data_IF_430752681035
#
_entry.id   IF_430752681035
#
_cell.length_a   1.000
_cell.length_b   1.000
_cell.length_c   1.000
_cell.angle_alpha   90.00
_cell.angle_beta   90.00
_cell.angle_gamma   90.00
#
_symmetry.space_group_name_H-M   'P 1'
#
loop_
_entity.id
_entity.type
_entity.pdbx_description
1 polymer ?
#
# COMPACT_ATOMS: atom_id res chain seq x y z
N UNK A 1 -51.48 17.61 -40.44
CA UNK A 1 -49.87 17.02 -40.53
C UNK A 1 -49.47 17.72 -39.45
N UNK A 2 -49.63 17.15 -38.17
CA UNK A 2 -49.15 17.80 -36.75
C UNK A 2 -47.65 17.03 -36.82
N UNK A 3 -46.45 17.81 -36.51
CA UNK A 3 -45.26 17.84 -37.01
C UNK A 3 -44.74 16.48 -35.71
N UNK A 4 -43.90 15.84 -35.62
CA UNK A 4 -43.23 14.77 -35.13
C UNK A 4 -41.89 15.22 -34.09
N UNK A 5 -41.94 14.56 -33.01
CA UNK A 5 -40.68 15.45 -32.50
C UNK A 5 -39.57 14.51 -32.98
N UNK A 6 -38.43 15.44 -32.80
CA UNK A 6 -37.05 14.43 -33.38
C UNK A 6 -37.11 13.42 -32.07
N UNK A 7 -36.50 12.61 -32.59
CA UNK A 7 -35.75 11.18 -32.25
C UNK A 7 -34.53 11.84 -30.94
N UNK A 8 -34.81 11.27 -29.82
CA UNK A 8 -33.98 11.33 -28.94
C UNK A 8 -32.37 10.57 -29.77
N UNK A 9 -31.30 11.43 -29.86
CA UNK A 9 -30.02 10.82 -30.31
C UNK A 9 -29.47 10.21 -29.59
N UNK A 10 -29.07 8.83 -29.82
CA UNK A 10 -28.27 8.29 -29.27
C UNK A 10 -27.04 8.38 -30.12
N UNK A 11 -25.70 9.42 -29.65
CA UNK A 11 -24.96 10.09 -30.15
C UNK A 11 -24.24 8.80 -29.77
N UNK A 12 -23.18 8.61 -30.05
CA UNK A 12 -21.85 7.75 -30.55
C UNK A 12 -21.31 8.01 -28.85
N UNK A 13 -20.91 7.01 -28.30
CA UNK A 13 -20.33 7.05 -26.83
C UNK A 13 -19.04 7.90 -26.70
N UNK A 14 -18.53 8.70 -25.90
CA UNK A 14 -17.85 9.48 -25.30
C UNK A 14 -16.58 8.21 -25.73
N UNK A 15 -15.22 8.91 -25.84
CA UNK A 15 -14.12 8.61 -25.62
C UNK A 15 -14.07 7.71 -24.46
N UNK A 16 -14.64 8.60 -23.50
CA UNK A 16 -14.52 8.19 -21.79
C UNK A 16 -15.22 7.01 -21.63
N UNK A 17 -16.28 7.13 -22.15
CA UNK A 17 -17.87 6.04 -22.45
C UNK A 17 -16.97 4.27 -22.72
N UNK A 18 -16.04 4.42 -23.84
CA UNK A 18 -15.63 3.68 -24.52
C UNK A 18 -13.97 3.14 -23.82
N UNK A 19 -13.99 4.39 -23.47
CA UNK A 19 -12.81 3.68 -22.41
C UNK A 19 -12.95 2.96 -20.93
N UNK A 20 -13.65 3.58 -20.39
CA UNK A 20 -14.80 2.61 -19.06
C UNK A 20 -15.24 0.99 -19.69
N UNK A 21 -15.54 0.80 -20.98
CA UNK A 21 -16.27 -0.15 -20.76
C UNK A 21 -15.02 -1.10 -21.41
N UNK A 22 -13.93 -0.51 -22.13
CA UNK A 22 -12.31 -1.52 -22.04
C UNK A 22 -12.05 -1.44 -21.08
N UNK A 23 -11.81 -0.28 -20.38
CA UNK A 23 -11.31 -0.92 -18.92
C UNK A 23 -12.09 -2.00 -17.88
N UNK A 24 -13.30 -2.15 -18.00
CA UNK A 24 -14.41 -2.97 -17.22
C UNK A 24 -13.93 -4.38 -17.87
N UNK A 25 -13.97 -4.52 -19.40
CA UNK A 25 -13.32 -5.88 -19.94
C UNK A 25 -12.23 -6.14 -19.56
N UNK A 26 -11.20 -5.04 -19.60
CA UNK A 26 -9.46 -5.96 -18.98
C UNK A 26 -9.76 -6.42 -17.48
N UNK A 27 -10.68 -5.44 -16.72
CA UNK A 27 -11.03 -6.27 -15.56
C UNK A 27 -11.48 -7.41 -14.81
N UNK A 28 -12.28 -7.65 -15.83
CA UNK A 28 -13.29 -9.21 -15.77
C UNK A 28 -12.12 -10.18 -16.65
N UNK A 29 -11.10 -10.09 -17.38
CA UNK A 29 -10.45 -10.70 -17.69
C UNK A 29 -8.80 -10.90 -16.87
N UNK A 30 -8.86 -10.52 -16.21
CA UNK A 30 -7.52 -10.05 -15.24
C UNK A 30 -6.04 -9.91 -16.31
N UNK A 31 -6.58 -9.18 -17.17
CA UNK A 31 -5.07 -8.81 -17.83
C UNK A 31 -4.27 -8.04 -17.45
N UNK A 32 -2.95 -8.66 -17.81
CA UNK A 32 -1.69 -7.76 -17.10
C UNK A 32 -1.64 -6.56 -17.72
N UNK A 33 -2.19 -6.60 -19.05
CA UNK A 33 -2.41 -5.31 -19.55
C UNK A 33 -3.15 -4.35 -19.43
N UNK A 34 -3.04 -3.31 -18.98
CA UNK A 34 -4.46 -2.25 -18.69
C UNK A 34 -4.20 -0.81 -19.13
N UNK A 35 -4.15 -0.53 -20.70
CA UNK A 35 -4.01 0.37 -21.24
C UNK A 35 -5.03 1.12 -21.06
N UNK A 36 -7.06 0.67 -21.32
CA UNK A 36 -8.27 1.96 -20.48
C UNK A 36 -7.85 2.01 -19.39
N UNK A 37 -7.59 1.40 -18.70
CA UNK A 37 -7.18 1.59 -16.95
C UNK A 37 -6.26 3.02 -16.96
N UNK A 38 -5.29 2.93 -17.78
CA UNK A 38 -3.80 3.77 -17.64
C UNK A 38 -4.33 5.22 -18.36
N UNK A 39 -5.27 5.07 -19.54
CA UNK A 39 -5.98 6.31 -20.20
C UNK A 39 -6.79 6.84 -19.31
N UNK A 40 -7.71 6.17 -18.21
CA UNK A 40 -8.72 6.49 -17.76
C UNK A 40 -8.07 7.83 -16.75
N UNK A 41 -7.06 6.53 -16.04
CA UNK A 41 -5.95 7.56 -14.92
C UNK A 41 -5.51 8.96 -15.39
N UNK A 42 -5.14 8.97 -17.01
CA UNK A 42 -4.59 10.11 -17.37
C UNK A 42 -5.56 10.94 -17.60
N UNK A 43 -6.95 10.85 -17.29
CA UNK A 43 -8.36 12.07 -17.53
C UNK A 43 -8.42 12.82 -16.41
N UNK A 44 -7.68 13.09 -15.83
CA UNK A 44 -7.31 14.15 -14.84
C UNK A 44 -8.20 15.73 -15.29
N UNK A 45 -9.50 15.42 -15.13
CA UNK A 45 -10.54 16.67 -15.75
C UNK A 45 -11.50 16.19 -14.86
N UNK A 46 -12.27 17.99 -14.67
CA UNK A 46 -13.48 17.78 -13.75
C UNK A 46 -14.50 16.75 -14.18
N UNK A 47 -14.60 16.53 -15.57
CA UNK A 47 -15.49 15.11 -16.14
C UNK A 47 -14.82 14.17 -16.04
N UNK A 48 -14.06 13.81 -16.03
CA UNK A 48 -13.53 12.86 -15.82
C UNK A 48 -13.25 11.91 -14.44
N UNK A 49 -13.01 13.03 -13.37
CA UNK A 49 -13.05 13.29 -11.88
C UNK A 49 -14.94 12.79 -11.72
N UNK A 50 -16.33 13.77 -12.49
CA UNK A 50 -17.60 13.08 -12.53
C UNK A 50 -18.04 12.11 -12.80
N UNK A 51 -17.36 11.57 -13.69
CA UNK A 51 -17.50 9.72 -14.16
C UNK A 51 -17.18 9.18 -13.12
N UNK A 52 -16.01 8.97 -12.86
CA UNK A 52 -15.71 7.96 -11.51
C UNK A 52 -15.95 8.10 -10.34
N UNK A 53 -17.12 9.10 -10.07
CA UNK A 53 -17.74 9.40 -9.16
C UNK A 53 -18.81 8.83 -9.44
N UNK A 54 -19.57 8.97 -10.36
CA UNK A 54 -20.66 8.50 -10.74
C UNK A 54 -20.58 6.86 -10.77
N UNK A 55 -19.48 6.20 -11.24
CA UNK A 55 -18.96 4.52 -11.33
C UNK A 55 -18.90 4.34 -10.07
N UNK A 56 -18.40 4.77 -8.77
CA UNK A 56 -18.23 4.21 -7.49
C UNK A 56 -19.82 4.32 -6.70
N UNK A 57 -20.94 4.25 -7.50
CA UNK A 57 -22.39 4.11 -7.08
C UNK A 57 -23.07 3.58 -7.84
N UNK A 58 -22.72 2.95 -8.65
CA UNK A 58 -22.82 2.00 -9.27
C UNK A 58 -23.40 0.99 -9.45
N UNK A 59 -24.85 -0.13 -9.31
CA UNK A 59 -24.88 -1.23 -8.64
C UNK A 59 -23.94 -2.45 -9.04
N UNK A 60 -23.37 -2.15 -10.12
CA UNK A 60 -22.16 -3.32 -10.63
C UNK A 60 -20.95 -3.04 -9.65
N UNK A 61 -20.83 -4.31 -8.76
CA UNK A 61 -19.20 -3.54 -7.94
C UNK A 61 -18.31 -3.81 -9.35
N UNK A 62 -18.02 -3.85 -10.32
CA UNK A 62 -16.75 -4.19 -11.32
C UNK A 62 -16.61 -2.84 -11.80
N UNK A 63 -17.76 -1.27 -11.97
CA UNK A 63 -18.05 -0.33 -11.87
C UNK A 63 -17.28 0.30 -10.99
N UNK A 64 -17.51 -0.41 -9.70
CA UNK A 64 -17.07 0.68 -8.26
C UNK A 64 -15.88 0.58 -8.27
N UNK A 65 -15.54 -0.66 -8.50
CA UNK A 65 -13.98 -1.06 -8.73
C UNK A 65 -13.25 -0.59 -9.72
N UNK A 66 -13.58 0.03 -10.83
CA UNK A 66 -13.09 0.70 -11.69
C UNK A 66 -13.01 2.09 -11.64
N UNK A 67 -14.05 2.68 -10.82
CA UNK A 67 -14.21 3.96 -10.59
C UNK A 67 -12.84 4.33 -9.04
N UNK A 68 -12.73 3.06 -8.27
CA UNK A 68 -11.50 3.63 -7.13
C UNK A 68 -10.42 3.18 -7.61
N UNK A 69 -9.99 1.88 -8.41
CA UNK A 69 -8.94 2.19 -9.05
C UNK A 69 -8.44 3.48 -9.53
N UNK A 70 -9.42 4.33 -10.74
CA UNK A 70 -8.84 5.28 -11.52
C UNK A 70 -8.90 6.61 -10.86
N UNK A 71 -9.72 6.43 -9.17
CA UNK A 71 -9.55 7.54 -8.30
C UNK A 71 -8.19 8.04 -8.18
N UNK A 72 -7.71 6.89 -7.35
CA UNK A 72 -6.42 6.68 -6.32
C UNK A 72 -5.26 7.35 -7.07
N UNK A 73 -5.55 7.07 -8.30
CA UNK A 73 -4.22 7.24 -9.32
C UNK A 73 -4.51 8.31 -10.32
N UNK A 74 -5.34 9.25 -10.56
CA UNK A 74 -6.04 10.10 -11.36
C UNK A 74 -5.14 11.02 -11.80
N UNK A 75 -4.43 11.75 -12.62
CA UNK A 75 -3.64 12.52 -12.83
C UNK A 75 -4.08 13.29 -14.11
N UNK A 76 -3.44 14.66 -14.04
CA UNK A 76 -3.79 15.79 -15.35
C UNK A 76 -2.55 15.45 -16.56
N UNK A 77 -2.91 15.15 -17.87
CA UNK A 77 -2.36 14.83 -18.47
C UNK A 77 -1.08 15.71 -18.93
N UNK A 78 -1.22 16.73 -18.59
CA UNK A 78 -0.53 18.33 -19.01
C UNK A 78 0.87 18.26 -17.96
N UNK A 79 0.63 17.48 -16.76
CA UNK A 79 1.49 17.95 -15.74
C UNK A 79 2.57 16.37 -15.90
N UNK A 80 3.97 16.97 -16.01
CA UNK A 80 5.08 15.98 -15.16
C UNK A 80 5.36 15.87 -14.08
N UNK A 81 4.58 14.93 -13.45
CA UNK A 81 5.04 15.22 -11.94
C UNK A 81 4.07 14.24 -11.39
N UNK A 82 4.48 13.30 -10.23
CA UNK A 82 3.63 12.27 -8.88
C UNK A 82 2.25 12.87 -8.91
N UNK A 83 1.31 13.93 -9.21
CA UNK A 83 1.06 14.69 -8.76
C UNK A 83 -0.89 14.22 -8.91
N UNK A 84 -1.14 13.83 -7.80
CA UNK A 84 -2.96 13.17 -8.37
C UNK A 84 -3.61 14.43 -8.03
N UNK A 85 -4.88 14.12 -9.50
CA UNK A 85 -5.82 15.00 -9.42
C UNK A 85 -6.89 14.62 -8.76
N UNK A 86 -7.73 15.96 -8.18
CA UNK A 86 -8.56 16.29 -7.17
C UNK A 86 -8.41 15.44 -6.12
N UNK A 87 -7.29 15.24 -4.97
CA UNK A 87 -7.02 14.13 -3.90
C UNK A 87 -8.27 14.47 -3.22
N UNK A 88 -8.61 15.72 -2.70
CA UNK A 88 -9.95 15.58 -1.80
C UNK A 88 -10.87 14.89 -2.14
N UNK A 89 -11.41 15.24 -3.16
CA UNK A 89 -12.44 14.73 -3.85
C UNK A 89 -12.86 13.11 -4.31
N UNK A 90 -11.32 12.76 -4.79
CA UNK A 90 -11.00 11.38 -4.26
C UNK A 90 -11.00 10.68 -3.15
N UNK A 91 -10.51 11.28 -2.18
CA UNK A 91 -10.85 10.99 -0.73
C UNK A 91 -11.81 10.72 -0.60
N UNK A 92 -13.20 11.95 -0.22
CA UNK A 92 -14.44 11.77 0.06
C UNK A 92 -15.24 10.44 -0.96
N UNK A 93 -14.77 10.61 -2.40
CA UNK A 93 -15.77 9.26 -2.90
C UNK A 93 -14.93 7.96 -2.67
N UNK A 94 -13.76 7.37 -2.36
CA UNK A 94 -13.36 6.62 -1.79
C UNK A 94 -13.57 6.12 -0.64
N UNK A 95 -13.59 6.97 0.55
CA UNK A 95 -14.20 6.49 1.86
C UNK A 95 -15.31 6.00 1.95
N UNK A 96 -16.25 6.60 0.82
CA UNK A 96 -17.56 5.98 0.88
C UNK A 96 -17.44 4.73 0.35
N UNK A 97 -16.72 3.93 -0.12
CA UNK A 97 -16.36 2.71 -0.57
C UNK A 97 -16.02 1.58 0.30
N UNK A 98 -16.07 1.75 1.79
CA UNK A 98 -15.06 1.71 2.81
C UNK A 98 -16.23 0.76 3.43
N UNK A 99 -17.36 1.14 3.10
CA UNK A 99 -18.75 0.25 3.73
C UNK A 99 -19.34 -0.56 2.73
N UNK A 100 -18.60 -0.47 1.78
CA UNK A 100 -19.12 -1.97 0.62
C UNK A 100 -19.16 -3.24 0.44
N UNK A 101 -20.47 -3.61 0.26
CA UNK A 101 -20.97 -4.86 0.41
C UNK A 101 -20.39 -6.03 -0.32
N UNK A 102 -19.30 -5.55 -1.21
CA UNK A 102 -18.47 -6.33 -1.83
C UNK A 102 -16.82 -5.93 -1.10
N UNK A 103 -16.32 -7.19 -0.70
CA UNK A 103 -15.08 -6.81 -0.22
C UNK A 103 -13.92 -6.50 -1.50
N UNK A 104 -14.06 -6.52 -2.85
CA UNK A 104 -13.08 -6.16 -3.90
C UNK A 104 -13.65 -5.14 -4.23
N UNK A 105 -14.44 -4.10 -3.59
CA UNK A 105 -14.61 -3.13 -3.79
C UNK A 105 -14.10 -2.09 -2.64
N UNK A 106 -14.14 -2.49 -1.94
CA UNK A 106 -13.71 -2.17 -0.20
C UNK A 106 -11.97 -2.72 -0.64
N UNK A 107 -11.08 -3.00 -0.91
CA UNK A 107 -10.11 -3.83 -0.95
C UNK A 107 -9.55 -2.53 -2.40
N UNK A 108 -9.97 -2.70 -3.29
CA UNK A 108 -9.82 -1.61 -4.22
C UNK A 108 -9.87 0.20 -3.58
N UNK A 109 -10.70 0.26 -3.04
CA UNK A 109 -10.88 1.84 -2.41
C UNK A 109 -9.43 1.62 -1.35
N UNK A 110 -9.53 1.00 -0.83
CA UNK A 110 -8.34 1.14 0.26
C UNK A 110 -7.02 1.41 -0.39
N UNK A 111 -6.68 0.08 -1.23
CA UNK A 111 -5.69 0.98 -1.98
C UNK A 111 -5.20 1.53 -2.60
N UNK A 112 -6.53 2.32 -2.89
CA UNK A 112 -6.56 4.02 -4.03
C UNK A 112 -6.18 5.03 -3.07
N UNK A 113 -7.01 4.47 -1.61
CA UNK A 113 -6.99 5.75 -0.72
C UNK A 113 -4.75 5.13 -0.39
N UNK A 114 -4.35 4.41 -0.06
CA UNK A 114 -3.08 4.20 -0.13
C UNK A 114 -2.03 5.48 -0.99
N UNK A 115 -2.70 4.41 -2.24
CA UNK A 115 -2.43 5.64 -3.65
C UNK A 115 -2.14 7.17 -3.67
N UNK A 116 -3.17 7.52 -3.30
CA UNK A 116 -3.63 8.95 -2.68
C UNK A 116 -2.78 9.43 -1.48
N UNK A 117 -2.51 9.27 -0.72
CA UNK A 117 -1.56 9.17 0.00
C UNK A 117 -2.55 10.33 1.16
N UNK A 118 -3.42 10.72 0.81
CA UNK A 118 -4.22 11.58 1.73
C UNK A 118 -4.85 11.28 3.64
N UNK A 119 -3.90 11.91 4.32
CA UNK A 119 -3.81 11.61 5.43
C UNK A 119 -5.34 11.59 6.26
N UNK A 120 -6.33 12.53 5.60
CA UNK A 120 -7.30 12.79 5.94
C UNK A 120 -7.96 11.31 6.44
N UNK A 121 -7.91 10.42 5.50
CA UNK A 121 -8.69 8.92 5.80
C UNK A 121 -8.24 8.40 6.78
N UNK A 122 -7.09 8.33 7.46
CA UNK A 122 -6.15 7.52 8.25
C UNK A 122 -7.23 7.08 9.07
N UNK A 123 -7.73 7.76 9.78
CA UNK A 123 -9.29 6.79 10.78
C UNK A 123 -9.79 6.09 10.38
N UNK A 124 -10.62 6.50 8.90
CA UNK A 124 -11.39 5.67 8.10
C UNK A 124 -10.44 4.11 7.62
N UNK A 125 -10.01 4.29 6.84
CA UNK A 125 -8.59 3.47 6.79
C UNK A 125 -8.33 2.14 7.91
N UNK A 126 -8.10 2.92 9.37
CA UNK A 126 -7.45 2.34 10.63
C UNK A 126 -9.23 1.40 11.36
N UNK A 127 -10.03 1.83 10.58
CA UNK A 127 -11.51 1.03 10.96
C UNK A 127 -11.41 -0.26 10.82
N UNK A 128 -10.91 -0.38 9.62
CA UNK A 128 -10.89 -1.93 9.07
C UNK A 128 -9.88 -2.95 9.62
N UNK A 129 -8.79 -2.61 10.67
CA UNK A 129 -7.57 -3.25 10.62
C UNK A 129 -7.99 -4.76 11.59
N UNK A 130 -9.82 -4.83 11.76
CA UNK A 130 -9.77 -6.23 12.47
C UNK A 130 -11.18 -6.83 11.21
N UNK A 131 -11.33 -6.48 10.04
CA UNK A 131 -11.72 -7.51 9.11
C UNK A 131 -11.92 -8.38 9.03
N UNK A 132 -12.77 -8.95 8.69
CA UNK A 132 -12.92 -10.90 8.57
C UNK A 132 -11.92 -11.30 7.67
N UNK A 133 -12.00 -10.70 6.62
CA UNK A 133 -11.15 -10.50 5.45
C UNK A 133 -9.73 -10.27 5.66
N UNK A 134 -8.85 -11.37 5.84
CA UNK A 134 -7.68 -10.99 5.67
C UNK A 134 -6.67 -10.04 4.36
N UNK A 135 -7.41 -9.93 3.67
CA UNK A 135 -7.11 -9.00 2.08
C UNK A 135 -7.56 -7.56 2.49
N UNK A 136 -8.65 -7.33 3.42
CA UNK A 136 -9.04 -6.15 3.64
C UNK A 136 -7.67 -5.34 4.43
N UNK A 137 -7.38 -6.59 5.51
CA UNK A 137 -6.31 -6.07 6.55
C UNK A 137 -5.22 -6.14 6.05
N UNK A 138 -5.09 -6.52 4.87
CA UNK A 138 -3.62 -6.45 4.48
C UNK A 138 -3.42 -5.37 3.80
N UNK A 139 -5.15 -4.50 2.63
CA UNK A 139 -4.90 -3.40 1.89
C UNK A 139 -4.65 -2.42 3.20
N UNK A 140 -5.44 -2.59 4.76
CA UNK A 140 -5.14 -1.22 5.60
C UNK A 140 -3.33 -1.47 5.75
N UNK A 141 -3.03 -2.34 6.18
CA UNK A 141 -1.26 -1.94 6.26
C UNK A 141 -0.97 -1.69 5.20
N UNK A 142 -1.01 -2.04 3.77
CA UNK A 142 -0.22 -1.25 2.78
C UNK A 142 -0.69 0.55 2.57
N UNK A 143 -1.93 0.59 2.99
CA UNK A 143 -2.36 2.04 2.64
C UNK A 143 -1.87 3.17 3.50
N UNK A 144 -1.83 2.32 5.26
CA UNK A 144 -1.07 3.02 6.43
C UNK A 144 0.03 3.00 6.09
N UNK A 145 1.30 2.45 5.14
CA UNK A 145 2.33 3.21 5.14
C UNK A 145 2.98 4.61 4.55
N UNK A 146 3.68 4.71 5.39
CA UNK A 146 4.21 6.17 5.40
C UNK A 146 3.24 7.21 6.09
N UNK A 147 2.08 6.51 6.99
CA UNK A 147 1.70 7.92 7.74
C UNK A 147 2.28 7.80 9.32
N UNK A 148 1.80 9.20 9.53
CA UNK A 148 2.76 9.43 10.93
C UNK A 148 1.53 9.96 12.31
N UNK A 149 0.31 9.59 11.60
CA UNK A 149 -0.67 9.80 12.56
C UNK A 149 -0.92 8.58 13.84
N UNK A 150 -0.75 9.08 14.81
CA UNK A 150 -1.31 8.18 15.85
C UNK A 150 -2.04 6.81 15.84
N UNK A 151 -3.54 7.34 15.09
CA UNK A 151 -4.19 6.07 14.75
C UNK A 151 -3.78 5.13 13.64
N UNK A 152 -2.87 5.55 12.45
CA UNK A 152 -2.29 4.92 11.90
C UNK A 152 -1.09 3.61 12.54
N UNK A 153 -0.42 4.41 13.27
CA UNK A 153 0.22 3.78 13.77
C UNK A 153 0.04 2.63 15.05
N UNK A 154 -1.55 3.10 15.78
CA UNK A 154 -1.46 2.22 16.69
C UNK A 154 -2.30 1.04 15.56
N UNK A 155 -2.98 1.02 14.32
CA UNK A 155 -3.45 -0.07 13.34
C UNK A 155 -2.07 -1.11 13.14
N UNK A 156 -0.83 -0.16 12.77
CA UNK A 156 0.06 -0.96 12.61
C UNK A 156 0.56 -1.90 13.21
N UNK A 157 0.74 -1.40 14.78
CA UNK A 157 1.09 -2.18 15.90
C UNK A 157 0.19 -3.21 16.01
N UNK A 158 -0.98 -3.38 15.62
CA UNK A 158 -2.16 -4.14 16.06
C UNK A 158 -1.93 -5.06 14.91
N UNK A 159 -1.59 -4.79 13.08
CA UNK A 159 -1.80 -5.56 11.90
C UNK A 159 -0.35 -6.29 12.15
N UNK A 160 0.21 -5.88 12.91
CA UNK A 160 1.72 -6.56 12.57
C UNK A 160 2.40 -7.47 13.35
N UNK A 161 1.09 -8.24 14.47
CA UNK A 161 0.91 -9.21 14.50
C UNK A 161 -0.54 -9.98 14.32
N UNK A 162 -1.30 -9.69 13.17
CA UNK A 162 -2.04 -10.48 12.48
C UNK A 162 -1.99 -11.80 12.33
N UNK A 163 -2.61 -12.75 12.19
CA UNK A 163 -2.45 -14.19 11.64
C UNK A 163 -2.12 -14.16 10.29
N UNK A 164 -2.41 -13.35 9.39
CA UNK A 164 -2.48 -13.33 7.95
C UNK A 164 -1.09 -12.91 7.28
N UNK A 165 0.29 -13.67 6.88
CA UNK A 165 1.24 -13.19 6.70
C UNK A 165 1.87 -11.97 6.21
N UNK A 166 0.90 -11.48 5.09
CA UNK A 166 0.84 -10.31 4.41
C UNK A 166 0.76 -9.09 4.94
N UNK A 167 -0.10 -9.52 5.59
CA UNK A 167 -0.36 -8.17 6.60
C UNK A 167 0.77 -7.44 7.35
N UNK A 168 1.28 -9.17 8.48
CA UNK A 168 2.52 -8.34 8.92
C UNK A 168 3.40 -8.44 8.22
N UNK A 169 3.91 -8.87 7.06
CA UNK A 169 5.24 -8.05 6.91
C UNK A 169 4.74 -6.90 6.23
N UNK A 170 3.57 -6.24 5.48
CA UNK A 170 3.22 -4.67 5.37
C UNK A 170 3.47 -4.21 6.78
N UNK A 171 2.91 -4.41 7.64
CA UNK A 171 2.74 -3.72 9.02
C UNK A 171 4.21 -3.59 9.68
N UNK A 172 5.07 -4.55 9.28
CA UNK A 172 6.45 -4.81 9.87
C UNK A 172 7.00 -3.76 8.90
N UNK A 173 6.89 -3.61 7.53
CA UNK A 173 7.28 -2.92 6.53
C UNK A 173 7.03 -1.69 6.83
N UNK A 174 5.73 -1.16 7.34
CA UNK A 174 5.24 0.08 7.62
C UNK A 174 6.36 0.76 8.55
N UNK A 175 5.92 0.30 9.54
CA UNK A 175 6.94 0.33 11.00
C UNK A 175 8.15 0.72 11.12
N UNK A 176 8.81 -0.09 10.02
CA UNK A 176 10.26 -0.64 9.78
C UNK A 176 10.79 1.04 8.82
N UNK A 177 9.95 1.44 8.04
CA UNK A 177 10.48 2.26 7.14
C UNK A 177 10.24 3.92 7.77
N UNK A 178 9.31 4.12 8.39
CA UNK A 178 8.76 5.58 9.47
C UNK A 178 9.32 5.34 10.57
N UNK A 179 11.29 5.42 10.31
CA UNK A 179 12.17 5.75 11.49
C UNK A 179 11.92 7.34 11.94
N UNK A 180 11.32 8.16 11.66
CA UNK A 180 10.78 9.27 12.23
C UNK A 180 10.05 8.85 13.35
N UNK A 181 9.16 8.02 13.32
CA UNK A 181 8.63 7.42 14.17
C UNK A 181 9.46 6.74 15.12
N UNK A 182 9.74 7.14 16.58
CA UNK A 182 10.65 5.83 17.18
C UNK A 182 9.60 5.78 18.50
N UNK A 183 9.96 5.16 19.04
CA UNK A 183 9.53 4.71 20.51
C UNK A 183 9.87 2.94 21.17
N UNK A 184 9.30 3.07 22.53
CA UNK A 184 9.19 1.76 23.27
C UNK A 184 7.93 0.59 22.41
N UNK A 185 7.44 1.23 22.09
CA UNK A 185 6.34 -0.29 21.62
C UNK A 185 6.54 -0.31 20.17
N UNK A 186 6.90 0.12 19.30
CA UNK A 186 7.49 0.28 17.81
C UNK A 186 8.89 -0.63 18.01
N UNK A 187 9.63 -0.59 18.78
CA UNK A 187 11.03 -1.08 18.92
C UNK A 187 10.47 -2.25 19.51
N UNK A 188 9.53 -2.56 20.57
CA UNK A 188 9.27 -3.90 21.28
C UNK A 188 8.36 -4.69 20.19
N UNK A 189 7.44 -4.36 19.01
CA UNK A 189 7.10 -4.75 18.27
C UNK A 189 7.90 -5.84 17.05
N UNK A 190 8.58 -4.72 16.28
CA UNK A 190 9.52 -5.05 15.35
C UNK A 190 10.48 -6.16 16.02
N UNK A 191 11.15 -6.54 17.24
CA UNK A 191 11.91 -6.94 18.34
C UNK A 191 11.33 -8.42 18.18
N UNK A 192 10.12 -8.50 18.57
CA UNK A 192 9.11 -9.68 18.53
C UNK A 192 9.12 -10.37 17.24
N UNK A 193 9.29 -9.39 16.37
CA UNK A 193 8.94 -10.05 15.05
C UNK A 193 10.42 -10.75 14.35
N UNK A 194 11.42 -10.41 14.46
CA UNK A 194 12.68 -11.05 14.35
C UNK A 194 12.95 -12.28 14.36
N UNK A 195 11.89 -12.98 14.68
CA UNK A 195 11.76 -14.44 14.71
C UNK A 195 10.50 -15.10 14.31
N UNK A 196 10.07 -13.69 13.67
CA UNK A 196 8.42 -14.87 12.78
C UNK A 196 8.78 -16.07 12.06
N UNK A 197 7.63 -16.68 11.63
CA UNK A 197 8.08 -17.65 10.71
C UNK A 197 7.69 -17.27 8.89
N UNK A 198 7.06 -16.20 8.89
CA UNK A 198 7.59 -14.86 7.32
C UNK A 198 9.05 -14.84 7.45
N UNK A 199 9.20 -14.97 6.12
CA UNK A 199 11.13 -14.31 6.20
C UNK A 199 11.07 -13.10 5.84
N UNK A 200 9.93 -12.51 5.23
CA UNK A 200 9.95 -10.91 4.58
C UNK A 200 9.32 -10.35 6.33
N UNK A 201 8.61 -10.65 7.02
CA UNK A 201 8.24 -10.08 8.30
C UNK A 201 9.57 -10.11 9.30
N UNK A 202 10.19 -11.09 9.27
CA UNK A 202 11.86 -10.88 10.09
C UNK A 202 12.84 -10.03 9.72
N UNK A 203 12.92 -10.31 7.72
CA UNK A 203 13.65 -8.94 7.52
C UNK A 203 13.41 -7.65 7.87
N UNK A 204 11.93 -7.30 7.59
CA UNK A 204 11.93 -6.05 7.85
C UNK A 204 11.89 -5.26 9.13
N UNK A 205 11.10 -6.64 10.10
CA UNK A 205 11.71 -6.38 11.60
C UNK A 205 12.65 -5.65 12.11
N UNK A 206 13.98 -6.60 11.27
CA UNK A 206 15.54 -6.27 11.34
C UNK A 206 15.59 -5.65 11.12
N UNK A 207 15.45 -4.63 9.87
CA UNK A 207 15.97 -3.40 9.48
C UNK A 207 15.22 -2.48 9.98
N UNK A 208 14.20 -2.37 10.46
CA UNK A 208 13.76 -1.38 11.18
C UNK A 208 14.16 -1.14 12.59
N UNK A 209 15.01 -2.48 13.09
CA UNK A 209 15.93 -1.74 14.15
C UNK A 209 16.92 -1.20 13.85
N UNK A 210 17.44 -2.00 12.87
CA UNK A 210 19.01 -1.79 12.75
C UNK A 210 18.57 0.06 12.04
N UNK A 211 17.82 0.32 11.28
CA UNK A 211 17.47 1.88 10.85
C UNK A 211 17.48 2.88 12.20
N UNK A 212 17.05 2.43 13.62
CA UNK A 212 16.84 2.55 14.72
C UNK A 212 18.51 2.30 15.37
N UNK A 213 19.39 1.56 15.05
CA UNK A 213 20.04 1.43 15.74
C UNK A 213 20.19 1.15 17.37
N UNK A 214 18.94 0.17 17.09
CA UNK A 214 18.33 -0.59 17.83
C UNK A 214 19.59 -2.21 18.61
N UNK A 215 20.46 -1.87 19.37
CA UNK A 215 21.25 -3.11 19.95
C UNK A 215 20.62 -4.45 20.31
N UNK A 216 19.27 -4.75 20.65
CA UNK A 216 18.74 -5.92 21.14
C UNK A 216 18.54 -6.78 19.90
N UNK A 217 18.52 -6.39 18.57
CA UNK A 217 18.46 -7.28 17.18
C UNK A 217 20.01 -7.85 17.15
N UNK A 218 21.17 -7.47 17.37
CA UNK A 218 22.08 -7.72 17.37
C UNK A 218 21.97 -9.72 17.45
N UNK A 219 21.99 -9.83 18.26
CA UNK A 219 21.55 -11.42 18.39
C UNK A 219 20.63 -12.32 17.10
N UNK A 220 19.69 -11.67 16.48
CA UNK A 220 18.70 -12.08 15.79
C UNK A 220 19.62 -11.76 14.16
N UNK A 221 20.58 -10.69 13.97
CA UNK A 221 20.93 -10.67 12.87
C UNK A 221 22.10 -11.25 12.57
N UNK A 222 23.16 -11.45 13.80
CA UNK A 222 23.92 -12.56 13.78
C UNK A 222 23.95 -13.65 13.62
N UNK A 223 22.98 -14.12 13.94
CA UNK A 223 22.22 -15.36 13.86
C UNK A 223 22.05 -15.40 12.70
N UNK A 224 20.87 -14.68 11.87
CA UNK A 224 20.42 -14.30 10.35
C UNK A 224 21.24 -14.39 9.24
N UNK A 225 22.63 -13.53 9.29
CA UNK A 225 23.77 -13.45 8.58
C UNK A 225 24.27 -14.93 8.66
N UNK A 226 24.67 -15.85 9.47
CA UNK A 226 25.41 -16.83 9.67
C UNK A 226 24.68 -18.33 9.16
N UNK A 227 22.95 -18.10 9.46
CA UNK A 227 22.24 -19.43 8.82
C UNK A 227 21.31 -19.45 8.29
N UNK A 228 20.24 -17.97 7.88
CA UNK A 228 19.63 -17.97 6.34
C UNK A 228 20.32 -18.19 5.24
N UNK A 229 19.72 -18.80 4.65
CA UNK A 229 20.18 -19.21 3.07
C UNK A 229 19.20 -18.97 2.10
N UNK A 230 17.72 -18.58 2.93
CA UNK A 230 16.70 -18.06 1.64
C UNK A 230 17.02 -16.61 2.07
N UNK A 231 16.84 -15.69 0.28
CA UNK A 231 17.18 -14.63 0.55
C UNK A 231 18.47 -14.01 1.45
N UNK A 232 19.44 -14.04 1.67
CA UNK A 232 20.61 -14.17 2.37
C UNK A 232 20.79 -12.26 2.46
N UNK A 233 20.61 -12.09 1.55
CA UNK A 233 21.01 -10.25 1.32
C UNK A 233 20.12 -9.89 2.00
N UNK A 234 18.84 -9.85 1.88
CA UNK A 234 17.54 -8.93 2.91
C UNK A 234 18.46 -8.93 4.52
N UNK A 235 19.10 -10.03 5.01
CA UNK A 235 19.98 -9.64 6.58
C UNK A 235 20.72 -9.42 6.22
N UNK A 236 21.94 -9.25 5.40
CA UNK A 236 23.15 -8.63 4.83
C UNK A 236 22.63 -7.40 4.62
N UNK A 237 22.01 -6.79 4.19
CA UNK A 237 21.23 -5.24 4.13
C UNK A 237 20.85 -4.77 5.56
N UNK A 238 20.10 -5.50 6.26
CA UNK A 238 19.96 -4.79 7.40
C UNK A 238 20.80 -4.94 8.58
N UNK A 239 21.88 -5.93 8.52
CA UNK A 239 23.31 -5.97 9.00
C UNK A 239 24.49 -4.17 8.35
N UNK A 240 24.50 -4.20 7.19
CA UNK A 240 25.31 -3.56 6.96
C UNK A 240 24.69 -1.64 7.24
N UNK A 241 22.95 -1.75 7.61
CA UNK A 241 22.19 -1.01 7.77
C UNK A 241 22.35 -0.63 9.35
N UNK A 242 22.52 -1.53 10.05
CA UNK A 242 22.87 -1.66 11.62
C UNK A 242 24.63 -0.79 11.57
N UNK A 243 25.26 -1.30 10.95
CA UNK A 243 26.54 -0.82 11.02
C UNK A 243 26.66 0.61 10.21
N UNK A 244 25.98 0.77 9.44
CA UNK A 244 25.82 2.50 8.42
C UNK A 244 26.66 2.44 7.68
N UNK A 245 26.82 0.89 7.18
CA UNK A 245 27.49 1.11 5.98
C UNK A 245 26.39 1.14 4.50
N UNK A 246 26.74 0.87 3.26
CA UNK A 246 26.59 1.27 2.52
C UNK A 246 26.00 -0.35 1.94
N UNK A 247 24.60 -0.41 1.76
CA UNK A 247 24.00 -1.62 1.37
C UNK A 247 24.68 -2.44 -0.12
N UNK A 248 25.45 -1.60 -1.07
CA UNK A 248 26.55 -1.76 -1.97
C UNK A 248 27.92 -2.12 -1.55
N UNK A 249 28.01 -2.15 -0.13
CA UNK A 249 29.82 -2.34 0.40
C UNK A 249 29.78 -3.99 0.26
N UNK A 250 31.29 -4.36 -0.84
CA UNK A 250 31.68 -5.40 -0.83
C UNK A 250 31.90 -5.95 0.90
N UNK A 251 31.66 -6.32 1.21
CA UNK A 251 31.80 -7.11 2.62
C UNK A 251 31.77 -8.51 2.71
N UNK A 252 32.68 -9.29 3.59
CA UNK A 252 32.53 -10.76 2.95
C UNK A 252 31.69 -10.90 4.31
N UNK A 253 30.97 -11.81 4.53
CA UNK A 253 30.27 -12.78 5.32
C UNK A 253 30.73 -12.76 6.78
N UNK A 254 31.76 -13.56 6.94
CA UNK A 254 32.43 -13.27 8.10
C UNK A 254 33.28 -12.27 8.67
N UNK A 255 33.46 -11.38 7.87
CA UNK A 255 33.87 -9.74 8.30
C UNK A 255 32.94 -9.07 9.01
N UNK A 256 31.43 -9.35 8.25
CA UNK A 256 29.80 -8.50 8.75
C UNK A 256 30.06 -9.03 10.33
N UNK A 257 30.16 -10.07 10.05
CA UNK A 257 29.89 -11.15 11.47
C UNK A 257 30.69 -10.94 12.86
N UNK A 258 32.08 -10.66 12.02
CA UNK A 258 33.31 -10.33 13.45
C UNK A 258 32.90 -8.87 13.77
N UNK A 259 32.14 -7.74 12.89
CA UNK A 259 31.98 -6.15 13.17
C UNK A 259 30.60 -6.26 13.44
N UNK A 260 29.54 -6.96 14.13
CA UNK A 260 27.83 -7.09 14.72
C UNK A 260 28.95 -7.95 15.71
N UNK A 261 29.22 -8.44 16.06
CA UNK A 261 29.99 -9.18 17.47
C UNK A 261 30.68 -8.52 18.34
N UNK A 262 31.53 -7.49 17.57
CA UNK A 262 32.11 -6.39 18.36
C UNK A 262 31.06 -5.22 19.29
N UNK A 263 30.06 -5.10 18.29
CA UNK A 263 29.01 -4.07 18.76
C UNK A 263 28.14 -4.27 19.32
N UNK A 264 27.98 -6.00 19.63
CA UNK A 264 27.29 -6.37 21.00
C UNK A 264 27.79 -6.52 22.20
N UNK A 265 29.33 -6.73 21.99
CA UNK A 265 30.22 -6.33 23.05
C UNK A 265 30.28 -5.57 23.88
N UNK A 266 30.22 -4.21 23.35
CA UNK A 266 30.02 -2.60 23.57
C UNK A 266 28.96 -2.44 24.41
#
# INVERSE_FOLDING_TARGET
MSPTPPETGHGAPSILDSLIEAAIQEMRRDDDRTPALVALQGAGTPQGLALMVELCRSPDPIRRRLGACVLGQMHSSDQHGDMRAFPEEACDALVRLLGDDDPGVMIDAIYALGHLRNRRCDPDLAAHRHHEDPHVRYAVAFALCGSTTPVAIDALLELIDDPYEQARDWAATALGQSVQLDGPNIRAALLRHTADDDVFTRAEAMRGLARRRDARVLPALIKAVASERMMPQLFFDAALTYLGLDEGSDIAEDELLARLENERAD
#
